data_IF_523059396359
#
_entry.id   IF_523059396359
#
_cell.length_a   1.000
_cell.length_b   1.000
_cell.length_c   1.000
_cell.angle_alpha   90.00
_cell.angle_beta   90.00
_cell.angle_gamma   90.00
#
_symmetry.space_group_name_H-M   'P 1'
#
loop_
_entity.id
_entity.type
_entity.pdbx_description
1 polymer ?
#
# COMPACT_ATOMS: atom_id res chain seq x y z
N UNK A 1 6.73 21.27 40.44
CA UNK A 1 6.04 20.48 39.73
C UNK A 1 6.31 20.97 38.16
N UNK A 2 6.40 21.90 37.75
CA UNK A 2 6.52 22.35 36.81
C UNK A 2 7.05 22.45 35.51
N UNK A 3 8.60 21.67 35.71
CA UNK A 3 9.93 21.39 35.32
C UNK A 3 9.26 19.80 34.92
N UNK A 4 8.11 18.80 35.83
CA UNK A 4 7.71 17.51 35.45
C UNK A 4 7.13 17.65 34.50
N UNK A 5 6.26 18.79 34.60
CA UNK A 5 4.93 18.58 33.79
C UNK A 5 5.54 18.82 31.88
N UNK A 6 6.51 20.18 31.78
CA UNK A 6 7.15 20.58 31.08
C UNK A 6 7.96 19.31 30.29
N UNK A 7 8.57 18.11 31.14
CA UNK A 7 9.08 17.16 30.11
C UNK A 7 8.21 16.18 30.09
N UNK A 8 6.97 15.90 30.57
CA UNK A 8 6.28 15.43 30.51
C UNK A 8 5.12 15.30 29.02
N UNK A 9 4.58 16.88 28.85
CA UNK A 9 4.37 17.97 27.81
C UNK A 9 5.71 17.77 26.34
N UNK A 10 6.78 17.82 26.53
CA UNK A 10 7.77 17.72 25.88
C UNK A 10 7.66 16.34 25.53
N UNK A 11 7.63 15.05 26.22
CA UNK A 11 8.01 14.13 25.64
C UNK A 11 6.71 12.95 24.97
N UNK A 12 5.38 13.36 25.46
CA UNK A 12 4.19 13.58 24.61
C UNK A 12 4.11 14.33 22.91
N UNK A 13 4.45 15.47 22.99
CA UNK A 13 4.44 16.43 21.93
C UNK A 13 5.38 15.92 21.02
N UNK A 14 6.34 15.07 21.01
CA UNK A 14 7.38 14.68 19.82
C UNK A 14 6.83 13.60 18.70
N UNK A 15 6.28 12.38 19.49
CA UNK A 15 5.46 11.45 18.87
C UNK A 15 4.00 11.60 17.62
N UNK A 16 3.27 12.92 18.88
CA UNK A 16 1.93 13.50 17.70
C UNK A 16 2.56 14.01 16.96
N UNK A 17 3.66 15.05 17.46
CA UNK A 17 4.36 15.98 16.22
C UNK A 17 4.87 15.58 14.72
N UNK A 18 5.90 14.39 15.07
CA UNK A 18 6.55 13.39 14.19
C UNK A 18 4.86 12.46 12.89
N UNK A 19 3.91 11.90 14.09
CA UNK A 19 3.09 11.80 13.06
C UNK A 19 2.45 12.62 12.08
N UNK A 20 1.99 13.89 12.48
CA UNK A 20 1.53 15.11 12.19
C UNK A 20 2.24 15.29 10.75
N UNK A 21 3.92 15.59 11.28
CA UNK A 21 4.44 16.08 9.97
C UNK A 21 4.50 14.70 8.88
N UNK A 22 4.30 13.92 8.86
CA UNK A 22 4.23 12.59 8.02
C UNK A 22 3.24 12.21 7.51
N UNK A 23 2.16 12.56 7.65
CA UNK A 23 0.66 12.55 7.81
C UNK A 23 0.65 13.87 6.38
N UNK A 24 1.20 14.68 7.01
CA UNK A 24 0.86 16.30 5.98
C UNK A 24 2.01 15.96 4.72
N UNK A 25 3.00 15.08 4.74
CA UNK A 25 4.39 15.28 4.01
C UNK A 25 3.20 14.31 2.73
N UNK A 26 2.46 12.94 3.33
CA UNK A 26 1.18 12.75 2.58
C UNK A 26 0.18 12.78 1.71
N UNK A 27 -0.30 14.35 2.66
CA UNK A 27 -1.23 15.31 1.82
C UNK A 27 -0.52 15.69 0.54
N UNK A 28 0.56 16.37 0.81
CA UNK A 28 1.57 16.88 -0.18
C UNK A 28 1.62 15.88 -1.28
N UNK A 29 2.19 14.64 -1.20
CA UNK A 29 2.73 13.43 -2.27
C UNK A 29 0.89 13.44 -3.02
N UNK A 30 -0.44 12.51 -2.23
CA UNK A 30 -1.09 12.98 -2.86
C UNK A 30 -1.60 13.76 -3.76
N UNK A 31 -1.71 14.85 -3.21
CA UNK A 31 -1.80 16.67 -4.29
C UNK A 31 -1.09 16.16 -5.32
N UNK A 32 0.17 15.96 -5.43
CA UNK A 32 1.03 15.95 -6.47
C UNK A 32 0.60 15.36 -7.23
N UNK A 33 0.35 13.77 -6.93
CA UNK A 33 0.05 12.44 -7.88
C UNK A 33 -1.37 13.24 -8.36
N UNK A 34 -2.08 13.86 -7.80
CA UNK A 34 -3.53 14.26 -8.52
C UNK A 34 -3.34 15.26 -9.88
N UNK A 35 -2.54 16.43 -9.23
CA UNK A 35 -2.20 17.88 -9.84
C UNK A 35 -1.03 17.40 -11.33
N UNK A 36 -0.06 16.63 -10.90
CA UNK A 36 1.12 16.40 -11.72
C UNK A 36 0.44 15.45 -12.86
N UNK A 37 0.45 13.81 -12.45
CA UNK A 37 0.20 12.40 -13.30
C UNK A 37 -0.95 12.72 -14.08
N UNK A 38 -2.55 13.10 -13.71
CA UNK A 38 -3.58 13.25 -14.13
C UNK A 38 -2.94 13.90 -15.72
N UNK A 39 -2.80 15.18 -16.00
CA UNK A 39 -2.23 15.64 -17.17
C UNK A 39 -1.35 14.90 -17.96
N UNK A 40 0.10 14.29 -17.45
CA UNK A 40 1.02 13.87 -18.12
C UNK A 40 0.03 12.48 -18.54
N UNK A 41 -0.75 11.57 -17.50
CA UNK A 41 -1.26 10.43 -18.33
C UNK A 41 -2.11 10.92 -19.66
N UNK A 42 -3.03 12.24 -19.62
CA UNK A 42 -3.34 12.44 -20.94
C UNK A 42 -2.34 13.11 -22.19
N UNK A 43 -1.64 13.12 -21.79
CA UNK A 43 -0.47 13.89 -22.60
C UNK A 43 -0.38 13.03 -23.19
N UNK A 44 0.29 11.80 -22.52
CA UNK A 44 1.32 10.85 -23.07
C UNK A 44 0.44 9.71 -23.81
N UNK A 45 -0.60 9.38 -23.06
CA UNK A 45 -1.37 8.36 -23.46
C UNK A 45 -2.66 8.65 -24.12
N UNK A 46 -3.14 9.80 -23.90
CA UNK A 46 -4.54 10.10 -24.41
C UNK A 46 -5.33 9.49 -23.31
N UNK A 47 -7.20 10.03 -23.53
CA UNK A 47 -8.19 10.30 -22.74
C UNK A 47 -8.63 8.80 -22.60
N UNK A 48 -8.32 7.90 -23.33
CA UNK A 48 -9.67 6.85 -24.23
C UNK A 48 -8.08 5.74 -23.57
N UNK A 49 -7.16 5.36 -23.61
CA UNK A 49 -6.04 4.61 -22.52
C UNK A 49 -5.94 4.51 -21.33
N UNK A 50 -5.94 6.22 -21.02
CA UNK A 50 -5.87 7.05 -19.28
C UNK A 50 -7.25 6.30 -18.44
N UNK A 51 -8.26 6.01 -19.59
CA UNK A 51 -9.31 5.70 -18.83
C UNK A 51 -9.57 4.50 -18.52
N UNK A 52 -9.69 3.92 -19.98
CA UNK A 52 -9.16 1.99 -19.60
C UNK A 52 -8.36 1.54 -18.00
N UNK A 53 -7.54 2.78 -18.08
CA UNK A 53 -6.39 2.55 -17.01
C UNK A 53 -7.19 2.93 -15.32
N UNK A 54 -7.50 3.98 -15.77
CA UNK A 54 -8.25 4.58 -14.61
C UNK A 54 -9.46 2.98 -13.82
N UNK A 55 -10.20 2.58 -15.11
CA UNK A 55 -11.28 1.88 -14.84
C UNK A 55 -10.48 0.11 -14.41
N UNK A 56 -9.39 -0.07 -14.98
CA UNK A 56 -8.46 -1.17 -14.06
C UNK A 56 -7.85 -1.35 -12.58
N UNK A 57 -7.60 0.01 -12.61
CA UNK A 57 -6.93 0.57 -11.71
C UNK A 57 -8.04 0.67 -9.91
N UNK A 58 -9.16 1.22 -10.59
CA UNK A 58 -10.43 1.36 -9.12
C UNK A 58 -10.72 -0.20 -9.39
N UNK A 59 -11.34 -0.95 -10.13
CA UNK A 59 -11.40 -2.33 -9.95
C UNK A 59 -10.58 -3.02 -8.95
N UNK A 60 -9.72 -2.84 -9.44
CA UNK A 60 -7.74 -3.55 -8.48
C UNK A 60 -8.07 -3.01 -6.87
N UNK A 61 -8.47 -2.09 -6.55
CA UNK A 61 -8.48 -1.08 -5.55
C UNK A 61 -9.95 -1.40 -4.70
N UNK A 62 -10.81 -1.60 -5.30
CA UNK A 62 -12.20 -2.30 -4.80
C UNK A 62 -11.78 -3.85 -3.99
N UNK A 63 -10.95 -4.93 -4.58
CA UNK A 63 -10.59 -5.84 -3.85
C UNK A 63 -9.16 -5.25 -2.65
N UNK A 64 -8.74 -4.23 -2.68
CA UNK A 64 -7.85 -3.48 -2.00
C UNK A 64 -8.99 -3.62 -0.22
N UNK A 65 -10.19 -2.81 -0.44
CA UNK A 65 -11.00 -2.72 0.02
C UNK A 65 -11.37 -4.06 1.60
N UNK A 66 -11.16 -4.60 0.55
CA UNK A 66 -11.34 -6.33 1.40
C UNK A 66 -10.63 -6.50 2.61
N UNK A 67 -9.47 -5.72 3.08
CA UNK A 67 -8.74 -5.45 4.16
C UNK A 67 -9.44 -4.23 4.81
N UNK A 68 -10.75 -4.23 4.74
CA UNK A 68 -11.30 -3.18 5.87
C UNK A 68 -11.08 -3.58 7.39
N UNK A 69 -10.19 -3.25 7.90
CA UNK A 69 -10.08 -3.34 9.36
C UNK A 69 -9.62 -4.27 9.97
N UNK A 70 -9.52 -5.32 9.46
CA UNK A 70 -8.59 -6.51 9.85
C UNK A 70 -6.87 -6.22 9.98
N UNK A 71 -6.20 -5.22 9.28
CA UNK A 71 -4.81 -4.57 9.59
C UNK A 71 -5.32 -3.80 10.74
N UNK A 72 -6.08 -2.99 11.05
CA UNK A 72 -6.58 -2.20 11.65
C UNK A 72 -6.37 -2.67 13.35
N UNK A 73 -7.80 -4.08 13.02
CA UNK A 73 -8.08 -4.34 14.45
C UNK A 73 -7.25 -5.56 14.92
N UNK A 74 -6.15 -6.02 14.23
CA UNK A 74 -4.84 -6.71 14.31
C UNK A 74 -3.78 -6.11 14.51
N UNK A 75 -3.61 -4.43 14.41
CA UNK A 75 -2.31 -3.81 14.80
C UNK A 75 -2.72 -2.86 16.19
N UNK A 76 -4.04 -3.02 16.76
CA UNK A 76 -4.83 -2.87 17.87
C UNK A 76 -4.68 -3.50 18.87
N UNK A 77 -5.07 -4.67 18.23
CA UNK A 77 -4.63 -5.96 19.57
C UNK A 77 -3.52 -6.23 19.88
N UNK A 78 -2.56 -6.33 19.17
CA UNK A 78 -1.31 -6.44 18.85
C UNK A 78 -0.45 -5.17 19.92
N UNK A 79 -0.87 -3.54 20.04
CA UNK A 79 -0.26 -2.68 20.56
C UNK A 79 -0.98 -2.76 22.48
N UNK A 80 -1.97 -3.58 22.57
CA UNK A 80 -2.80 -3.71 23.70
C UNK A 80 -1.63 -5.02 23.99
N UNK A 81 -1.99 -6.05 23.30
CA UNK A 81 -0.74 -7.42 24.15
C UNK A 81 0.51 -6.82 24.10
N UNK A 82 1.00 -6.00 23.37
CA UNK A 82 2.61 -5.55 24.02
C UNK A 82 2.93 -4.61 24.52
N UNK A 83 1.56 -4.09 25.67
CA UNK A 83 1.62 -3.42 26.45
C UNK A 83 1.24 -4.23 27.42
N UNK A 84 0.81 -4.85 27.49
CA UNK A 84 0.68 -6.11 29.06
C UNK A 84 1.64 -7.37 28.94
N UNK A 85 2.49 -7.16 27.74
CA UNK A 85 3.88 -7.60 28.07
C UNK A 85 3.90 -9.11 27.31
N UNK A 86 2.87 -9.40 26.67
CA UNK A 86 2.46 -10.63 26.55
C UNK A 86 2.99 -11.34 25.21
N UNK A 87 4.13 -11.26 24.78
CA UNK A 87 4.93 -11.19 23.66
C UNK A 87 4.38 -12.65 22.85
N UNK A 88 4.12 -13.76 23.19
CA UNK A 88 3.86 -15.09 22.32
C UNK A 88 2.38 -14.96 22.34
N UNK A 89 1.81 -14.09 22.61
CA UNK A 89 0.34 -13.18 21.84
C UNK A 89 0.41 -12.47 20.62
N UNK A 90 1.47 -11.33 21.06
CA UNK A 90 1.65 -10.74 20.14
C UNK A 90 2.71 -11.66 18.61
N UNK A 91 2.93 -12.66 19.16
CA UNK A 91 3.27 -13.30 18.33
C UNK A 91 2.52 -14.51 17.12
N UNK A 92 1.54 -14.65 18.15
CA UNK A 92 0.44 -15.42 17.56
C UNK A 92 -0.37 -14.12 16.36
N UNK A 93 -0.28 -13.01 17.14
CA UNK A 93 -1.38 -12.37 15.85
C UNK A 93 -0.55 -11.99 14.89
N UNK A 94 0.62 -12.04 14.80
CA UNK A 94 1.15 -11.70 13.53
C UNK A 94 1.08 -12.82 12.46
N UNK A 95 0.98 -13.66 13.25
CA UNK A 95 1.36 -15.22 12.15
C UNK A 95 -0.66 -15.29 11.85
N UNK A 96 -1.14 -15.34 12.57
CA UNK A 96 -2.67 -14.93 12.59
C UNK A 96 -3.41 -14.29 11.14
N UNK A 97 -2.87 -12.81 11.57
CA UNK A 97 -2.34 -12.15 10.45
C UNK A 97 -2.37 -12.12 8.85
N UNK A 98 -0.91 -12.97 8.69
CA UNK A 98 -0.47 -13.17 7.45
C UNK A 98 -0.74 -14.68 7.18
N UNK A 99 -1.39 -15.60 7.90
CA UNK A 99 -2.49 -16.61 7.03
C UNK A 99 -3.68 -15.97 6.53
N UNK A 100 -4.35 -14.96 7.29
CA UNK A 100 -5.14 -14.54 6.58
C UNK A 100 -5.40 -13.54 5.40
N UNK A 101 -4.31 -13.01 5.42
CA UNK A 101 -3.97 -12.33 4.28
C UNK A 101 -3.67 -13.22 3.31
N UNK A 102 -2.81 -14.45 3.49
CA UNK A 102 -2.63 -15.28 2.26
C UNK A 102 -3.68 -16.03 1.80
N UNK A 103 -4.45 -16.29 2.65
CA UNK A 103 -5.67 -17.23 2.22
C UNK A 103 -6.86 -16.24 1.36
N UNK A 104 -6.96 -14.81 2.18
CA UNK A 104 -7.73 -13.99 0.93
C UNK A 104 -7.35 -13.71 -0.15
N UNK A 105 -5.68 -13.44 -0.73
CA UNK A 105 -4.82 -13.41 -1.30
C UNK A 105 -5.25 -14.65 -2.62
N UNK A 106 -4.86 -15.83 -1.76
CA UNK A 106 -4.98 -17.41 -2.88
C UNK A 106 -6.37 -17.08 -3.49
N UNK A 107 -7.12 -16.97 -2.53
CA UNK A 107 -8.49 -17.01 -2.68
C UNK A 107 -9.34 -15.89 -3.96
N UNK A 108 -8.71 -15.08 -3.75
CA UNK A 108 -9.00 -13.48 -4.71
C UNK A 108 -8.51 -13.99 -6.25
N UNK A 109 -7.17 -14.23 -5.56
CA UNK A 109 -6.24 -14.64 -6.96
C UNK A 109 -6.75 -16.07 -7.84
N UNK A 110 -6.96 -16.86 -7.11
CA UNK A 110 -7.60 -18.10 -7.75
C UNK A 110 -8.83 -17.74 -8.86
N UNK A 111 -9.91 -16.53 -7.51
CA UNK A 111 -10.91 -16.66 -8.76
C UNK A 111 -10.89 -15.34 -9.69
N UNK A 112 -10.14 -14.78 -10.01
CA UNK A 112 -9.30 -13.62 -10.62
C UNK A 112 -9.01 -14.08 -12.28
N UNK A 113 -8.14 -15.43 -11.99
CA UNK A 113 -7.35 -16.13 -12.66
C UNK A 113 -8.81 -17.19 -13.44
N UNK A 114 -9.26 -17.57 -12.72
CA UNK A 114 -10.70 -18.31 -13.46
C UNK A 114 -11.38 -17.39 -14.05
N UNK A 115 -11.79 -16.27 -13.60
CA UNK A 115 -12.42 -14.96 -14.54
C UNK A 115 -11.72 -14.83 -15.55
N UNK A 116 -10.41 -14.39 -15.89
CA UNK A 116 -9.74 -14.28 -16.86
C UNK A 116 -10.19 -15.16 -17.78
N UNK A 117 -9.66 -16.38 -17.49
CA UNK A 117 -9.53 -17.60 -18.23
C UNK A 117 -10.99 -17.50 -19.09
N UNK A 118 -12.19 -17.67 -18.30
CA UNK A 118 -13.12 -17.61 -19.31
C UNK A 118 -13.87 -16.60 -19.75
N UNK A 119 -13.96 -15.33 -18.99
CA UNK A 119 -14.39 -14.16 -19.70
C UNK A 119 -13.53 -13.07 -20.16
N UNK A 120 -14.04 -12.37 -20.82
CA UNK A 120 -12.85 -10.92 -21.29
C UNK A 120 -13.55 -9.40 -20.62
N UNK A 121 -12.45 -9.73 -19.96
CA UNK A 121 -12.47 -8.61 -18.85
C UNK A 121 -12.76 -6.80 -19.75
N UNK A 122 -12.00 -6.96 -21.26
CA UNK A 122 -11.90 -5.83 -21.54
C UNK A 122 -13.13 -5.78 -21.57
N UNK A 123 -14.08 -6.33 -22.35
CA UNK A 123 -15.61 -6.26 -23.10
C UNK A 123 -16.55 -5.78 -22.17
N UNK A 124 -16.33 -6.47 -20.61
CA UNK A 124 -17.10 -6.62 -20.21
C UNK A 124 -17.01 -5.45 -18.95
N UNK A 125 -15.98 -4.56 -19.24
CA UNK A 125 -15.45 -3.33 -18.58
C UNK A 125 -15.93 -1.88 -19.68
N UNK A 126 -16.03 -2.65 -20.60
CA UNK A 126 -16.15 -1.34 -21.55
C UNK A 126 -14.77 -0.85 -22.10
N UNK A 127 -13.81 -1.53 -21.91
CA UNK A 127 -12.20 -1.11 -22.30
C UNK A 127 -12.27 -0.64 -24.12
N UNK A 128 -11.70 0.44 -24.28
CA UNK A 128 -11.90 0.67 -26.03
C UNK A 128 -10.55 0.25 -26.49
N UNK A 129 -9.40 0.42 -25.90
CA UNK A 129 -7.83 0.37 -26.41
C UNK A 129 -7.01 -0.50 -26.04
N UNK A 130 -7.23 -1.34 -24.76
CA UNK A 130 -6.46 -2.54 -24.15
C UNK A 130 -6.62 -3.64 -25.08
N UNK A 131 -6.31 -4.44 -25.47
CA UNK A 131 -6.20 -5.88 -25.69
C UNK A 131 -6.64 -7.01 -24.37
N UNK A 132 -7.44 -7.93 -24.81
CA UNK A 132 -7.83 -8.91 -23.69
C UNK A 132 -6.84 -9.54 -23.25
N UNK A 133 -5.74 -9.42 -23.65
CA UNK A 133 -4.06 -10.43 -22.86
C UNK A 133 -3.56 -9.07 -22.16
N UNK A 134 -3.84 -7.56 -22.83
CA UNK A 134 -3.06 -7.33 -22.08
C UNK A 134 -3.76 -6.38 -20.80
N UNK A 135 -4.77 -6.26 -21.18
CA UNK A 135 -5.92 -5.63 -19.77
C UNK A 135 -5.59 -6.94 -18.94
N UNK A 136 -5.71 -8.22 -19.16
CA UNK A 136 -5.73 -9.35 -18.27
C UNK A 136 -4.25 -9.08 -17.58
N UNK A 137 -3.45 -8.84 -18.23
CA UNK A 137 -1.71 -8.78 -17.69
C UNK A 137 -1.92 -7.67 -16.57
N UNK A 138 -2.24 -6.39 -16.74
CA UNK A 138 -2.41 -5.26 -16.46
C UNK A 138 -3.48 -5.71 -15.01
N UNK A 139 -4.67 -6.21 -14.98
CA UNK A 139 -5.48 -6.01 -13.56
C UNK A 139 -5.08 -6.99 -12.92
N UNK A 140 -4.00 -7.86 -13.15
CA UNK A 140 -3.05 -9.53 -12.72
C UNK A 140 -2.71 -8.47 -11.77
N UNK A 141 -1.45 -7.83 -12.68
CA UNK A 141 -0.45 -6.72 -11.89
C UNK A 141 -1.00 -6.00 -10.99
N UNK A 142 -2.36 -5.01 -11.41
CA UNK A 142 -2.70 -4.36 -10.37
C UNK A 142 -3.17 -5.45 -8.93
N UNK A 143 -3.59 -6.31 -9.41
CA UNK A 143 -4.15 -7.51 -7.95
C UNK A 143 -2.90 -7.71 -6.81
N UNK A 144 -1.84 -7.69 -7.87
CA UNK A 144 -0.67 -8.89 -7.24
C UNK A 144 -0.20 -6.97 -6.36
N UNK A 145 -0.31 -6.01 -6.97
CA UNK A 145 0.42 -4.47 -5.97
C UNK A 145 -0.61 -4.10 -4.74
N UNK A 146 -2.28 -4.68 -5.03
CA UNK A 146 -2.70 -4.38 -4.16
C UNK A 146 -2.58 -5.57 -2.57
N UNK A 147 -2.39 -7.01 -2.65
CA UNK A 147 -2.28 -7.34 -1.72
C UNK A 147 -0.79 -7.78 -1.34
N UNK A 148 0.17 -7.47 -2.61
CA UNK A 148 1.80 -6.79 -1.59
C UNK A 148 1.44 -5.98 -0.80
N UNK A 149 0.68 -4.63 -1.17
CA UNK A 149 -0.03 -4.13 -0.04
C UNK A 149 0.06 -4.05 1.58
N UNK A 150 -1.07 -5.20 1.26
CA UNK A 150 -1.72 -5.84 2.45
C UNK A 150 -0.82 -6.31 3.37
N UNK A 151 0.38 -7.35 2.78
CA UNK A 151 1.19 -7.47 4.00
C UNK A 151 2.00 -6.25 4.29
N UNK A 152 2.21 -5.16 3.68
CA UNK A 152 2.64 -3.84 4.61
C UNK A 152 1.99 -3.52 5.93
N UNK A 153 0.97 -4.21 6.57
CA UNK A 153 0.21 -4.09 7.10
C UNK A 153 0.58 -4.74 8.50
N UNK A 154 1.14 -5.82 8.28
CA UNK A 154 1.97 -6.39 9.43
C UNK A 154 3.16 -6.00 10.15
N UNK A 155 4.13 -5.53 9.62
CA UNK A 155 5.03 -4.57 10.04
C UNK A 155 4.59 -3.82 10.98
N UNK A 156 3.86 -2.54 10.55
CA UNK A 156 2.80 -1.73 10.94
C UNK A 156 2.59 -1.92 12.69
N UNK A 157 2.25 -3.43 12.81
CA UNK A 157 1.69 -3.23 14.19
C UNK A 157 2.89 -3.52 14.90
N UNK A 158 4.02 -4.15 14.75
CA UNK A 158 5.13 -3.79 15.42
C UNK A 158 5.60 -2.72 15.41
N UNK A 159 5.38 -1.30 14.93
CA UNK A 159 5.75 -0.43 15.33
C UNK A 159 4.68 0.71 15.67
N UNK A 160 3.55 0.17 15.61
CA UNK A 160 2.48 0.94 16.53
C UNK A 160 2.70 0.45 18.12
N UNK A 161 2.91 -0.80 18.55
CA UNK A 161 3.28 -1.73 19.44
C UNK A 161 3.92 -0.67 20.52
N UNK A 162 5.12 -0.27 19.26
CA UNK A 162 6.75 0.45 20.56
C UNK A 162 6.26 2.02 20.36
N UNK A 163 4.82 2.50 19.77
CA UNK A 163 4.92 3.97 19.43
C UNK A 163 5.88 4.46 18.54
N UNK A 164 6.39 3.96 18.01
CA UNK A 164 7.26 4.43 16.86
C UNK A 164 6.19 4.60 15.44
N UNK A 165 5.13 4.68 15.50
CA UNK A 165 4.00 4.69 14.39
C UNK A 165 4.62 5.63 13.12
N UNK A 166 4.79 6.42 13.41
CA UNK A 166 5.62 7.63 12.55
C UNK A 166 6.80 7.04 11.58
N UNK A 167 7.59 6.61 11.70
CA UNK A 167 8.39 6.01 10.85
C UNK A 167 7.60 5.08 9.92
N UNK A 168 6.89 4.52 10.44
CA UNK A 168 6.22 3.19 9.19
C UNK A 168 4.99 4.08 8.26
N UNK A 169 5.10 5.39 9.06
CA UNK A 169 4.15 6.30 8.27
C UNK A 169 4.96 7.35 7.31
N UNK A 170 6.09 7.85 7.68
CA UNK A 170 7.08 7.96 6.27
C UNK A 170 7.66 7.19 5.83
N UNK A 171 7.55 5.75 5.77
CA UNK A 171 8.44 5.17 4.66
C UNK A 171 7.25 4.58 3.83
N UNK A 172 6.19 5.01 4.24
CA UNK A 172 4.77 4.44 3.54
C UNK A 172 4.45 5.77 2.14
N UNK A 173 4.75 7.15 3.11
CA UNK A 173 4.40 8.03 2.07
C UNK A 173 5.49 8.25 1.11
N UNK A 174 6.91 7.51 1.50
CA UNK A 174 8.45 7.77 0.65
C UNK A 174 8.05 6.91 -0.15
N UNK A 175 7.34 5.44 -0.26
CA UNK A 175 6.62 4.62 -1.01
C UNK A 175 5.93 5.09 -2.40
N UNK A 176 4.53 5.80 -1.36
CA UNK A 176 4.20 6.85 -2.90
C UNK A 176 4.53 7.79 -3.82
N UNK A 177 5.93 8.21 -3.06
CA UNK A 177 6.62 9.90 -4.05
C UNK A 177 6.91 8.86 -4.89
N UNK A 178 7.88 7.31 -4.28
CA UNK A 178 8.93 6.71 -5.43
C UNK A 178 7.86 6.21 -6.21
N UNK A 179 6.90 5.49 -6.31
CA UNK A 179 5.68 5.01 -7.35
C UNK A 179 5.89 6.12 -8.13
N UNK A 180 5.00 7.55 -7.51
CA UNK A 180 5.16 8.87 -8.25
C UNK A 180 6.30 9.11 -9.41
N UNK A 181 7.17 9.29 -8.50
CA UNK A 181 8.46 9.65 -9.54
C UNK A 181 8.78 8.35 -10.70
N UNK A 182 8.80 7.12 -10.66
CA UNK A 182 8.38 6.36 -11.50
C UNK A 182 7.69 6.09 -12.44
N UNK A 183 5.98 6.49 -11.83
CA UNK A 183 5.35 6.94 -12.79
C UNK A 183 5.65 7.51 -13.77
N UNK A 184 5.94 9.03 -13.46
CA UNK A 184 6.30 9.84 -14.29
C UNK A 184 7.44 9.35 -15.47
N UNK A 185 8.73 9.26 -14.84
CA UNK A 185 9.67 8.67 -15.44
C UNK A 185 9.22 7.69 -16.50
N UNK A 186 8.45 6.90 -16.20
CA UNK A 186 7.67 5.55 -17.27
C UNK A 186 7.05 6.37 -18.57
N UNK A 187 5.92 7.65 -17.81
CA UNK A 187 5.25 8.21 -19.00
C UNK A 187 6.39 9.15 -20.02
N UNK A 188 7.38 9.72 -19.41
CA UNK A 188 8.38 10.31 -20.06
C UNK A 188 9.24 9.99 -20.70
N UNK A 189 9.69 8.46 -20.77
CA UNK A 189 10.55 7.48 -21.11
C UNK A 189 9.37 6.70 -22.35
N UNK A 190 8.19 6.98 -22.12
CA UNK A 190 7.37 6.26 -23.53
C UNK A 190 7.23 5.00 -23.07
N UNK A 191 7.21 4.38 -21.54
CA UNK A 191 7.00 3.07 -21.56
C UNK A 191 6.07 2.75 -21.43
N UNK A 192 5.25 1.30 -22.04
CA UNK A 192 4.17 0.98 -22.29
C UNK A 192 3.19 0.85 -20.92
N UNK A 193 1.81 0.97 -20.92
CA UNK A 193 0.82 0.51 -19.92
C UNK A 193 1.44 -0.76 -19.39
N UNK A 194 1.93 -2.13 -19.64
CA UNK A 194 2.30 -3.09 -19.66
C UNK A 194 3.57 -3.18 -18.27
N UNK A 195 4.19 -2.29 -19.29
CA UNK A 195 5.63 -2.43 -18.93
C UNK A 195 5.39 -1.34 -17.14
N UNK A 196 4.89 -0.55 -17.50
CA UNK A 196 4.64 0.65 -16.24
C UNK A 196 3.59 -0.20 -15.25
N UNK A 197 3.28 -1.04 -15.65
CA UNK A 197 2.24 -1.89 -14.22
C UNK A 197 3.14 -2.32 -13.75
N UNK A 198 4.19 -3.25 -14.18
CA UNK A 198 5.43 -3.84 -13.66
C UNK A 198 6.02 -3.04 -12.79
N UNK A 199 6.54 -2.11 -13.40
CA UNK A 199 7.31 -1.13 -12.68
C UNK A 199 7.47 -0.45 -11.08
N UNK A 200 5.83 -0.04 -11.39
CA UNK A 200 4.86 0.59 -10.04
C UNK A 200 4.61 -0.33 -9.03
N UNK A 201 4.96 -1.92 -9.06
CA UNK A 201 4.88 -2.49 -7.96
C UNK A 201 5.99 -2.71 -7.29
N UNK A 202 7.31 -2.90 -8.04
CA UNK A 202 8.71 -2.77 -7.06
C UNK A 202 9.03 -2.28 -6.22
N UNK A 203 7.99 -0.66 -5.60
CA UNK A 203 8.61 -0.07 -4.31
C UNK A 203 7.85 -0.49 -3.33
N UNK A 204 6.95 -1.44 -3.49
CA UNK A 204 6.19 -1.75 -2.51
C UNK A 204 6.48 -3.23 -1.55
N UNK A 205 7.10 -4.21 -2.36
CA UNK A 205 7.85 -5.02 -2.21
C UNK A 205 9.29 -4.52 -0.91
N UNK A 206 9.71 -3.59 -2.15
CA UNK A 206 11.17 -2.90 -1.28
C UNK A 206 10.79 -2.15 0.17
N UNK A 207 9.80 -1.48 0.17
CA UNK A 207 9.13 -1.19 1.51
C UNK A 207 8.88 -2.14 2.51
N UNK A 208 8.39 -2.86 2.00
CA UNK A 208 8.13 -4.50 3.15
C UNK A 208 9.01 -4.85 3.71
N UNK A 209 10.23 -5.34 2.81
CA UNK A 209 11.40 -5.74 3.39
C UNK A 209 12.47 -4.66 4.10
N UNK A 210 12.65 -3.30 3.86
CA UNK A 210 12.61 -2.74 5.10
C UNK A 210 11.95 -2.15 6.50
N UNK A 211 10.78 -2.48 5.91
CA UNK A 211 10.21 -2.57 7.54
C UNK A 211 10.32 -3.72 7.98
N UNK A 212 10.43 -4.81 7.82
CA UNK A 212 11.03 -5.84 8.26
C UNK A 212 11.95 -6.18 8.61
N UNK A 213 13.30 -5.35 8.17
CA UNK A 213 14.14 -5.44 8.41
C UNK A 213 14.56 -4.30 10.00
N UNK A 214 13.73 -3.11 9.56
CA UNK A 214 13.97 -2.30 10.76
C UNK A 214 12.88 -3.05 12.26
N UNK A 215 12.22 -3.69 11.87
CA UNK A 215 10.96 -4.63 13.18
C UNK A 215 12.03 -5.32 13.80
N UNK A 216 12.85 -6.21 12.78
CA UNK A 216 13.93 -7.12 13.41
C UNK A 216 15.00 -6.33 14.41
N UNK A 217 15.08 -4.87 14.12
CA UNK A 217 16.31 -4.10 15.18
C UNK A 217 15.84 -3.92 16.24
N UNK A 218 14.13 -3.79 16.15
CA UNK A 218 13.71 -2.96 17.16
C UNK A 218 13.68 -4.35 18.37
N UNK A 219 13.94 -5.39 18.37
CA UNK A 219 13.42 -6.51 19.23
C UNK A 219 14.97 -6.89 19.40
N UNK A 220 16.13 -6.94 18.91
CA UNK A 220 17.34 -6.80 19.74
C UNK A 220 18.00 -5.90 20.96
#
# INVERSE_FOLDING_TARGET
MSAILLKFKNSVNTPIRKNFIANLFGIGVNILNQIILVPFFILYWGNDLYSDWIVLSALATVFGMSDVGLNSVIQNRFAIKYSERNLKECGQLLIINIVIISVVFAVFLFASLLYLANCNIVDQMGLHYLGRKEGSFIFTMLLVQVFINMYNGIPNAIFRGVHRNSEVVFIDQLTKLIIFIVTLLCLLCGVEISGMSVLICIPIPISLIIKIYMSKRIFR
#
